data_IF_706491849746
#
_entry.id   IF_706491849746
#
_cell.length_a   1.000
_cell.length_b   1.000
_cell.length_c   1.000
_cell.angle_alpha   90.00
_cell.angle_beta   90.00
_cell.angle_gamma   90.00
#
_symmetry.space_group_name_H-M   'P 1'
#
loop_
_entity.id
_entity.type
_entity.pdbx_description
1 polymer ?
#
# COMPACT_ATOMS: atom_id res chain seq x y z
N UNK A 1 16.48 38.12 -64.52
CA UNK A 1 16.41 36.70 -63.58
C UNK A 1 16.98 37.01 -62.51
N UNK A 2 16.38 37.17 -61.57
CA UNK A 2 16.71 37.54 -59.86
C UNK A 2 16.63 36.04 -59.53
N UNK A 3 17.66 35.84 -58.79
CA UNK A 3 17.66 34.73 -57.74
C UNK A 3 17.60 35.62 -56.17
N UNK A 4 16.65 34.80 -55.28
CA UNK A 4 16.00 35.67 -53.63
C UNK A 4 17.44 34.87 -53.15
N UNK A 5 18.14 35.16 -51.94
CA UNK A 5 18.99 34.24 -51.45
C UNK A 5 18.38 34.64 -49.58
N UNK A 6 17.46 34.08 -48.98
CA UNK A 6 16.92 33.94 -47.39
C UNK A 6 18.06 33.72 -46.76
N UNK A 7 18.61 35.04 -45.79
CA UNK A 7 19.68 35.10 -44.97
C UNK A 7 18.68 34.70 -43.65
N UNK A 8 18.13 33.33 -42.56
CA UNK A 8 17.52 33.08 -41.90
C UNK A 8 18.36 33.51 -40.39
N UNK A 9 18.30 34.13 -39.17
CA UNK A 9 18.64 34.49 -38.00
C UNK A 9 18.65 33.03 -37.35
N UNK A 10 19.86 33.29 -36.13
CA UNK A 10 20.24 32.64 -35.30
C UNK A 10 20.38 33.50 -34.09
N UNK A 11 19.52 33.15 -33.12
CA UNK A 11 20.07 34.36 -31.36
C UNK A 11 20.42 33.17 -30.74
N UNK A 12 21.55 33.64 -30.22
CA UNK A 12 22.48 32.86 -28.93
C UNK A 12 21.37 33.59 -27.95
N UNK A 13 21.46 32.50 -27.40
CA UNK A 13 20.88 32.73 -25.72
C UNK A 13 22.22 32.21 -24.04
N UNK A 14 21.96 33.66 -23.93
CA UNK A 14 23.02 33.44 -23.04
C UNK A 14 22.46 32.29 -21.42
N UNK A 15 23.04 31.69 -21.33
CA UNK A 15 23.02 30.58 -20.28
C UNK A 15 23.97 31.62 -18.99
N UNK A 16 22.91 32.09 -17.82
CA UNK A 16 23.51 32.68 -16.56
C UNK A 16 23.58 31.45 -16.35
N UNK A 17 25.22 30.94 -15.20
CA UNK A 17 25.83 30.11 -14.53
C UNK A 17 25.26 31.23 -12.78
N UNK A 18 24.47 30.42 -11.93
CA UNK A 18 23.73 30.94 -10.43
C UNK A 18 25.14 30.14 -10.13
N UNK A 19 26.14 30.73 -9.21
CA UNK A 19 26.53 30.14 -8.16
C UNK A 19 26.63 30.40 -6.49
N UNK A 20 25.76 29.86 -6.49
CA UNK A 20 24.85 29.90 -5.36
C UNK A 20 26.44 29.29 -4.01
N UNK A 21 26.83 30.24 -3.34
CA UNK A 21 27.63 30.08 -2.29
C UNK A 21 27.31 29.37 -1.05
N UNK A 22 28.11 28.36 -0.73
CA UNK A 22 27.53 27.97 0.59
C UNK A 22 28.19 29.16 2.23
N UNK A 23 27.04 29.63 2.62
CA UNK A 23 27.27 30.22 3.89
C UNK A 23 27.00 29.35 4.96
N UNK A 24 27.77 28.15 5.98
CA UNK A 24 27.23 28.03 7.08
C UNK A 24 26.50 28.74 8.08
N UNK A 25 25.35 28.06 8.16
CA UNK A 25 24.54 28.17 9.69
C UNK A 25 24.84 27.36 10.46
N UNK A 26 25.87 28.12 11.89
CA UNK A 26 26.26 26.89 12.76
C UNK A 26 24.76 27.12 13.81
N UNK A 27 24.33 26.21 14.26
CA UNK A 27 23.73 26.45 15.78
C UNK A 27 22.51 25.29 15.65
N UNK A 28 22.76 23.82 16.63
CA UNK A 28 22.23 23.05 17.18
C UNK A 28 22.32 21.55 16.94
N UNK A 29 23.43 21.12 17.18
CA UNK A 29 23.83 19.57 17.04
C UNK A 29 22.57 18.90 17.77
N UNK A 30 21.53 18.26 17.39
CA UNK A 30 20.79 17.38 18.39
C UNK A 30 21.56 16.19 18.01
N UNK A 31 22.36 16.21 19.58
CA UNK A 31 23.09 14.59 19.86
C UNK A 31 22.13 13.60 20.42
N UNK A 32 22.25 12.41 19.03
CA UNK A 32 21.00 10.98 19.64
C UNK A 32 21.36 10.83 21.17
N UNK A 33 20.28 11.02 21.62
CA UNK A 33 19.68 9.29 22.51
C UNK A 33 18.69 8.97 21.48
N UNK A 34 18.33 7.85 21.19
CA UNK A 34 16.71 7.41 20.96
C UNK A 34 15.60 7.53 21.93
N UNK A 35 14.95 8.87 22.08
CA UNK A 35 13.38 8.91 22.35
C UNK A 35 12.67 7.23 21.48
N UNK A 36 12.60 6.60 22.96
CA UNK A 36 11.58 5.63 22.17
C UNK A 36 10.29 6.31 22.74
N UNK A 37 9.68 6.47 21.24
CA UNK A 37 8.09 6.95 21.46
C UNK A 37 7.32 6.38 22.51
N UNK A 38 6.15 6.75 22.86
CA UNK A 38 5.30 5.66 24.03
C UNK A 38 4.50 4.88 22.61
N UNK A 39 4.16 3.71 23.36
CA UNK A 39 3.89 2.71 22.45
C UNK A 39 2.57 2.89 21.65
N UNK A 40 1.60 3.48 22.37
CA UNK A 40 0.07 4.25 21.30
C UNK A 40 0.43 4.54 20.47
N UNK A 41 1.70 5.08 20.06
CA UNK A 41 1.87 6.10 18.47
C UNK A 41 2.86 5.37 17.33
N UNK A 42 3.82 4.31 17.92
CA UNK A 42 4.28 3.08 17.56
C UNK A 42 5.94 3.73 16.84
N UNK A 43 6.27 3.59 15.73
CA UNK A 43 7.58 4.22 15.82
C UNK A 43 7.73 5.34 14.41
N UNK A 44 6.88 5.72 14.40
CA UNK A 44 6.75 6.72 13.41
C UNK A 44 7.70 7.64 14.03
N UNK A 45 8.14 9.12 13.19
CA UNK A 45 9.04 10.54 13.69
C UNK A 45 7.78 11.38 13.81
N UNK A 46 7.00 11.59 15.02
CA UNK A 46 6.17 11.87 15.26
C UNK A 46 6.62 13.81 15.64
N UNK A 47 6.01 15.02 14.67
CA UNK A 47 6.25 16.01 14.91
C UNK A 47 5.08 16.27 16.54
N UNK A 48 5.04 17.02 17.09
CA UNK A 48 4.45 17.96 18.51
C UNK A 48 4.12 19.03 18.31
N UNK A 49 4.69 20.34 17.15
CA UNK A 49 4.32 21.35 16.83
C UNK A 49 3.55 21.13 14.91
N UNK A 50 2.01 21.78 15.61
CA UNK A 50 0.95 21.31 15.10
C UNK A 50 1.06 22.95 13.65
N UNK A 51 1.64 23.78 13.76
CA UNK A 51 1.83 24.99 13.39
C UNK A 51 2.96 24.59 12.53
N UNK A 52 3.87 24.11 13.25
CA UNK A 52 5.05 24.09 12.07
C UNK A 52 4.53 23.29 10.93
N UNK A 53 4.30 22.10 11.38
CA UNK A 53 3.17 20.79 10.35
C UNK A 53 2.54 21.27 9.63
N UNK A 54 2.07 22.41 9.57
CA UNK A 54 1.02 22.85 8.72
C UNK A 54 2.08 23.90 7.49
N UNK A 55 3.35 24.49 8.57
CA UNK A 55 3.98 25.28 7.49
C UNK A 55 4.64 24.48 6.32
N UNK A 56 5.45 23.63 7.37
CA UNK A 56 6.00 22.40 6.16
C UNK A 56 5.53 21.82 5.36
N UNK A 57 4.58 21.26 5.46
CA UNK A 57 3.43 20.95 4.06
C UNK A 57 3.23 22.32 3.31
N UNK A 58 3.19 23.44 3.58
CA UNK A 58 2.93 24.14 2.75
C UNK A 58 4.39 24.11 1.52
N UNK A 59 5.64 24.13 2.56
CA UNK A 59 7.07 24.41 2.09
C UNK A 59 7.27 23.19 0.99
N UNK A 60 6.93 22.05 1.81
CA UNK A 60 7.23 20.81 0.63
C UNK A 60 5.86 19.82 -0.55
N UNK A 61 4.85 20.58 -0.19
CA UNK A 61 3.71 20.17 -0.78
C UNK A 61 3.17 18.77 -0.31
N UNK A 62 3.46 18.34 0.92
CA UNK A 62 3.21 17.28 1.48
C UNK A 62 2.26 17.66 2.42
N UNK A 63 0.69 16.74 2.07
CA UNK A 63 -0.09 16.64 3.32
C UNK A 63 0.19 16.20 5.45
N UNK A 64 -0.45 17.22 5.63
CA UNK A 64 -0.25 16.98 7.47
C UNK A 64 -0.96 15.76 7.47
N UNK A 65 -0.25 14.57 8.08
CA UNK A 65 -1.16 13.30 8.64
C UNK A 65 -1.14 13.57 10.48
N UNK A 66 -2.15 13.89 10.64
CA UNK A 66 -2.85 14.53 12.03
C UNK A 66 -3.32 13.32 12.89
N UNK A 67 -2.45 12.20 13.91
CA UNK A 67 -3.01 11.56 14.32
C UNK A 67 -3.53 12.03 15.86
N UNK A 68 -4.82 12.03 16.42
CA UNK A 68 -4.70 12.41 17.51
C UNK A 68 -5.50 11.00 17.84
N UNK A 69 -4.77 10.72 19.62
CA UNK A 69 -3.99 9.69 19.82
C UNK A 69 -3.95 9.89 21.88
N UNK A 70 -4.78 9.04 22.43
CA UNK A 70 -4.68 9.02 23.73
C UNK A 70 -3.44 8.41 24.51
N UNK A 71 -2.54 9.55 24.95
CA UNK A 71 -1.25 8.79 25.55
C UNK A 71 -0.87 9.21 27.20
N UNK A 72 -0.56 8.65 27.74
CA UNK A 72 -0.63 7.18 27.92
C UNK A 72 -1.87 6.56 27.48
N UNK A 73 -2.12 5.66 26.92
CA UNK A 73 -3.70 5.49 25.91
C UNK A 73 -3.91 3.85 26.83
N UNK A 74 -5.20 3.62 26.69
CA UNK A 74 -5.88 2.23 26.56
C UNK A 74 -5.46 1.40 25.72
N UNK A 75 -5.81 -0.11 25.82
CA UNK A 75 -5.00 -1.11 25.07
C UNK A 75 -5.09 -1.13 23.62
N UNK A 76 -6.49 -0.73 23.39
CA UNK A 76 -7.02 -0.23 22.26
C UNK A 76 -5.84 0.87 21.45
N UNK A 77 -5.36 1.71 22.17
CA UNK A 77 -4.81 2.73 22.04
C UNK A 77 -2.97 2.26 21.51
N UNK A 78 -2.59 1.39 22.36
CA UNK A 78 -1.42 0.37 22.53
C UNK A 78 -1.40 -0.47 21.72
N UNK A 79 -2.58 -1.54 20.88
CA UNK A 79 -2.56 -2.56 20.20
C UNK A 79 -2.63 -1.66 18.60
N UNK A 80 -2.75 -0.69 18.45
CA UNK A 80 -3.12 0.00 17.70
C UNK A 80 -1.66 0.60 17.02
N UNK A 81 -0.85 1.02 18.44
CA UNK A 81 0.81 1.68 18.06
C UNK A 81 0.98 0.35 17.78
N UNK A 82 1.61 -0.81 18.38
CA UNK A 82 2.53 -1.53 17.76
C UNK A 82 1.59 -2.49 16.76
N UNK A 83 0.76 -2.08 16.31
CA UNK A 83 0.28 -3.18 14.62
C UNK A 83 0.26 -2.57 13.90
N UNK A 84 -0.35 -1.04 13.96
CA UNK A 84 -0.97 -0.41 12.50
C UNK A 84 0.41 0.70 12.48
N UNK A 85 1.25 1.22 13.42
CA UNK A 85 1.93 2.71 13.52
C UNK A 85 3.54 2.32 13.53
N UNK A 86 3.67 0.36 14.02
CA UNK A 86 4.68 -0.47 13.80
C UNK A 86 4.82 -0.62 12.53
N UNK A 87 4.28 -0.60 11.45
CA UNK A 87 4.14 -1.48 10.21
C UNK A 87 4.85 -1.08 9.65
N UNK A 88 6.41 -1.66 8.56
CA UNK A 88 7.47 -0.52 8.36
C UNK A 88 6.82 -0.10 7.09
N UNK A 89 6.32 -0.66 6.51
CA UNK A 89 5.87 0.16 5.05
C UNK A 89 4.88 1.14 5.02
N UNK A 90 3.64 1.16 6.06
CA UNK A 90 2.91 2.35 6.89
C UNK A 90 3.83 3.03 7.29
N UNK A 91 4.68 2.83 8.30
CA UNK A 91 5.43 4.12 9.21
C UNK A 91 6.86 4.56 7.87
N UNK A 92 7.06 4.49 6.60
CA UNK A 92 7.92 4.78 5.50
C UNK A 92 6.76 5.63 5.14
N UNK A 93 5.64 5.09 4.90
CA UNK A 93 4.67 6.25 3.74
C UNK A 93 4.62 7.28 4.41
N UNK A 94 4.00 6.93 6.03
CA UNK A 94 4.08 8.31 6.77
C UNK A 94 4.38 9.28 6.72
N UNK A 95 6.23 8.66 7.11
CA UNK A 95 7.21 9.85 6.90
C UNK A 95 7.56 10.16 5.65
N UNK A 96 7.49 9.79 4.60
CA UNK A 96 8.35 9.96 3.24
C UNK A 96 6.91 11.19 2.63
N UNK A 97 5.77 10.43 2.70
CA UNK A 97 4.54 10.99 2.26
C UNK A 97 3.85 11.77 2.58
N UNK A 98 3.92 12.65 3.89
CA UNK A 98 3.01 13.60 4.70
C UNK A 98 4.05 13.95 5.33
N UNK A 99 3.72 14.84 6.18
CA UNK A 99 4.54 15.85 7.80
C UNK A 99 3.21 15.49 9.12
N UNK A 100 4.20 14.21 9.69
CA UNK A 100 3.52 13.63 10.30
C UNK A 100 3.52 14.29 11.89
N UNK A 101 2.29 14.71 12.43
CA UNK A 101 2.43 15.37 13.70
C UNK A 101 1.04 14.34 14.59
N UNK A 102 1.55 14.55 15.86
CA UNK A 102 0.66 13.43 16.86
C UNK A 102 -0.36 14.97 17.92
N UNK A 103 -0.87 14.75 17.80
CA UNK A 103 -1.97 15.40 19.13
C UNK A 103 -2.18 14.92 20.11
N UNK A 104 -2.23 14.67 21.38
CA UNK A 104 -2.51 13.79 22.56
C UNK A 104 -3.93 14.50 22.72
N UNK A 105 -4.85 13.42 22.66
CA UNK A 105 -6.22 14.22 22.78
C UNK A 105 -7.10 13.77 24.26
N UNK A 106 -6.11 13.54 25.05
CA UNK A 106 -6.14 13.37 26.70
C UNK A 106 -5.98 14.69 27.28
N UNK A 107 -5.03 15.48 26.85
CA UNK A 107 -3.96 16.24 27.42
C UNK A 107 -4.71 17.57 27.24
N UNK A 108 -4.50 19.00 28.17
CA UNK A 108 -4.40 20.27 27.99
C UNK A 108 -3.50 21.27 27.04
N UNK A 109 -3.60 22.30 27.46
CA UNK A 109 -2.98 23.38 26.07
C UNK A 109 -2.85 23.44 25.10
N UNK A 110 -2.05 23.24 24.20
CA UNK A 110 -2.17 23.44 22.54
C UNK A 110 -2.89 22.38 21.91
N UNK A 111 -3.12 20.94 22.41
CA UNK A 111 -3.50 19.57 22.07
C UNK A 111 -4.96 19.78 22.25
N UNK A 112 -5.54 20.36 23.33
CA UNK A 112 -6.92 20.71 23.44
C UNK A 112 -7.52 21.93 22.78
N UNK A 113 -6.34 22.86 22.97
CA UNK A 113 -6.98 24.12 21.59
C UNK A 113 -7.35 22.86 19.71
N UNK A 114 -6.72 22.53 19.82
CA UNK A 114 -6.49 21.56 18.14
C UNK A 114 -7.58 20.83 18.11
N UNK A 115 -7.72 20.17 19.60
CA UNK A 115 -8.87 18.85 19.11
C UNK A 115 -10.61 20.13 18.93
N UNK A 116 -10.70 21.39 19.50
CA UNK A 116 -11.24 22.26 19.65
C UNK A 116 -11.78 22.66 18.48
N UNK A 117 -10.88 22.94 17.65
CA UNK A 117 -10.51 23.07 16.22
C UNK A 117 -11.07 22.49 15.51
N UNK A 118 -10.57 21.04 15.37
CA UNK A 118 -11.16 20.14 14.52
C UNK A 118 -12.62 19.25 15.19
N UNK A 119 -13.23 19.64 15.90
CA UNK A 119 -14.12 18.80 17.26
C UNK A 119 -13.94 17.48 16.96
N UNK A 120 -13.03 17.12 17.36
CA UNK A 120 -12.29 16.14 17.74
C UNK A 120 -12.55 15.44 19.30
N UNK A 121 -13.16 14.48 20.02
CA UNK A 121 -13.66 14.33 21.03
C UNK A 121 -12.45 13.95 21.92
N UNK A 122 -12.22 14.25 23.09
CA UNK A 122 -11.09 14.14 24.31
C UNK A 122 -11.31 12.61 24.54
N UNK A 123 -10.42 11.62 25.06
CA UNK A 123 -10.65 10.97 25.50
C UNK A 123 -11.07 9.55 24.55
N UNK A 124 -11.06 9.90 23.03
CA UNK A 124 -11.42 8.56 21.95
C UNK A 124 -10.90 8.02 21.61
N UNK A 125 -11.41 6.67 20.90
CA UNK A 125 -10.10 5.98 20.12
C UNK A 125 -9.32 6.93 18.92
N UNK A 126 -7.92 6.22 18.33
CA UNK A 126 -7.56 6.91 17.45
C UNK A 126 -8.52 7.11 16.35
N UNK A 127 -8.15 8.84 15.92
CA UNK A 127 -8.47 9.50 14.75
C UNK A 127 -7.01 10.15 13.86
N UNK A 128 -7.28 9.22 12.52
CA UNK A 128 -5.88 10.10 11.46
C UNK A 128 -6.93 11.52 10.56
N UNK A 129 -6.45 12.25 10.78
CA UNK A 129 -7.09 13.42 9.80
C UNK A 129 -5.64 13.66 8.57
N UNK A 130 -6.22 14.05 7.69
CA UNK A 130 -5.30 14.13 6.22
C UNK A 130 -5.57 15.79 6.11
N UNK A 131 -4.89 16.51 5.98
CA UNK A 131 -5.02 18.25 5.76
C UNK A 131 -4.01 18.41 5.00
N UNK A 132 -4.65 19.83 4.40
CA UNK A 132 -3.98 20.89 3.35
C UNK A 132 -3.11 21.20 4.02
N UNK A 133 -2.46 22.93 3.73
CA UNK A 133 -1.09 23.50 4.81
C UNK A 133 -2.10 24.56 4.94
N UNK A 134 -3.07 24.61 4.51
CA UNK A 134 -4.17 25.38 5.51
C UNK A 134 -4.93 24.99 6.57
N UNK A 135 -4.48 23.43 6.91
CA UNK A 135 -5.23 23.09 8.23
C UNK A 135 -6.32 22.66 7.69
N UNK A 136 -7.21 22.53 6.50
CA UNK A 136 -8.21 21.72 5.84
C UNK A 136 -8.33 20.06 5.51
N UNK A 137 -9.12 19.40 6.00
CA UNK A 137 -9.20 18.33 5.71
C UNK A 137 -9.40 18.04 4.30
N UNK A 138 -8.00 17.15 3.46
CA UNK A 138 -8.12 16.83 2.13
C UNK A 138 -9.31 15.88 1.69
N UNK A 139 -9.56 14.93 2.71
CA UNK A 139 -10.74 13.63 2.54
C UNK A 139 -11.60 14.05 3.60
N UNK A 140 -12.97 13.42 3.88
CA UNK A 140 -13.64 13.23 4.79
C UNK A 140 -13.40 12.61 6.08
N UNK A 141 -13.38 13.06 7.18
CA UNK A 141 -13.09 12.61 8.39
C UNK A 141 -13.85 11.33 8.56
N UNK A 142 -13.23 10.31 8.93
CA UNK A 142 -13.46 8.41 9.40
C UNK A 142 -13.07 8.57 10.49
N UNK A 143 -14.25 8.18 11.60
CA UNK A 143 -13.53 7.05 12.31
C UNK A 143 -13.72 5.61 12.58
N UNK A 144 -13.09 4.75 13.51
CA UNK A 144 -13.21 3.20 13.23
C UNK A 144 -11.99 2.81 12.05
N UNK A 145 -10.87 3.30 11.61
CA UNK A 145 -10.00 3.02 10.81
C UNK A 145 -8.76 2.93 11.50
N UNK A 146 -8.99 1.42 12.03
CA UNK A 146 -7.96 0.75 13.02
C UNK A 146 -6.85 -0.38 12.52
N UNK A 147 -7.04 -1.02 11.77
CA UNK A 147 -6.32 -1.70 10.62
C UNK A 147 -5.32 -1.45 9.35
N UNK A 148 -4.34 -2.28 9.23
CA UNK A 148 -3.02 -1.65 8.52
C UNK A 148 -3.59 -1.61 6.95
N UNK A 149 -4.47 -2.02 6.59
CA UNK A 149 -5.02 -2.25 5.49
C UNK A 149 -5.80 -0.94 5.43
N UNK A 150 -6.45 -0.71 6.09
CA UNK A 150 -8.06 0.67 6.22
C UNK A 150 -7.15 2.06 6.29
N UNK A 151 -5.92 1.79 7.14
CA UNK A 151 -5.08 2.92 7.13
C UNK A 151 -4.42 3.10 5.89
N UNK A 152 -3.40 2.25 5.21
CA UNK A 152 -2.94 2.29 3.80
C UNK A 152 -3.90 2.80 3.01
N UNK A 153 -5.54 2.65 2.87
CA UNK A 153 -6.12 2.94 1.75
C UNK A 153 -6.66 4.70 2.11
N UNK A 154 -6.91 4.74 3.42
CA UNK A 154 -7.13 6.34 3.87
C UNK A 154 -5.95 7.48 3.45
N UNK A 155 -4.52 6.90 3.23
CA UNK A 155 -3.80 7.66 2.80
C UNK A 155 -3.54 7.81 1.47
N UNK A 156 -3.87 6.50 0.56
CA UNK A 156 -4.01 6.76 -0.49
C UNK A 156 -4.68 7.51 -1.10
N UNK A 157 -6.14 7.56 -0.56
CA UNK A 157 -7.31 8.48 -0.67
C UNK A 157 -6.49 9.63 -0.90
N UNK A 158 -6.18 10.33 0.69
CA UNK A 158 -5.30 11.54 0.72
C UNK A 158 -4.31 11.80 -0.25
N UNK A 159 -3.37 11.08 -0.67
CA UNK A 159 -2.56 11.52 -1.39
C UNK A 159 -3.12 11.64 -3.21
N UNK A 160 -3.67 10.67 -3.43
CA UNK A 160 -4.81 11.61 -4.94
C UNK A 160 -5.35 12.30 -4.51
N UNK A 161 -6.67 12.41 -3.29
CA UNK A 161 -7.14 13.89 -3.27
C UNK A 161 -5.75 14.80 -3.34
N UNK A 162 -5.01 14.84 -2.99
CA UNK A 162 -3.70 16.13 -2.73
C UNK A 162 -2.84 15.79 -4.55
N UNK A 163 -3.12 15.29 -5.13
CA UNK A 163 -2.81 15.28 -6.69
C UNK A 163 -1.28 14.92 -6.40
N UNK A 164 -0.96 14.01 -5.32
CA UNK A 164 -0.03 13.31 -5.33
C UNK A 164 0.70 12.10 -5.35
N UNK A 165 1.91 11.60 -5.66
CA UNK A 165 1.96 10.34 -6.38
C UNK A 165 2.13 9.30 -5.19
N UNK A 166 1.11 8.09 -5.49
CA UNK A 166 1.12 7.07 -4.50
C UNK A 166 1.94 5.88 -4.80
N UNK A 167 3.29 5.52 -3.37
CA UNK A 167 3.70 4.56 -3.90
C UNK A 167 2.83 3.25 -4.07
N UNK A 168 3.94 2.57 -4.67
CA UNK A 168 3.30 0.96 -5.07
C UNK A 168 3.38 0.08 -4.10
N UNK A 169 4.10 0.45 -2.91
CA UNK A 169 4.06 -0.52 -1.74
C UNK A 169 3.09 -0.38 -0.89
N UNK A 170 2.99 1.05 -0.79
CA UNK A 170 1.40 1.01 0.23
C UNK A 170 0.49 0.94 -0.43
N UNK A 171 0.05 0.83 -2.07
CA UNK A 171 -0.74 -0.28 -2.65
C UNK A 171 -1.20 -1.29 -2.12
N UNK A 172 0.18 -2.09 -2.08
CA UNK A 172 0.09 -3.55 -1.71
C UNK A 172 -0.24 -3.63 -0.60
N UNK A 173 0.10 -2.71 0.48
CA UNK A 173 -0.12 -2.89 1.94
C UNK A 173 -1.88 -2.73 2.03
N UNK A 174 -2.54 -1.93 0.90
CA UNK A 174 -3.85 -1.47 1.36
C UNK A 174 -4.83 -2.83 0.83
N UNK A 175 -4.16 -3.69 -0.64
CA UNK A 175 -4.63 -5.16 -1.24
C UNK A 175 -5.03 -5.41 -0.81
N UNK A 176 -3.63 -6.21 0.35
CA UNK A 176 -3.60 -7.26 1.32
C UNK A 176 -4.24 -6.89 2.73
N UNK A 177 -4.72 -5.79 3.31
CA UNK A 177 -5.32 -5.61 4.61
C UNK A 177 -7.14 -5.92 4.03
N UNK A 178 -7.44 -5.66 2.62
CA UNK A 178 -8.61 -6.52 2.29
C UNK A 178 -9.43 -7.10 2.07
N UNK A 179 -8.98 -8.48 2.82
CA UNK A 179 -8.96 -10.31 2.84
C UNK A 179 -10.63 -9.81 2.72
N UNK A 180 -11.22 -9.34 3.32
CA UNK A 180 -12.97 -9.50 3.06
C UNK A 180 -13.91 -9.04 1.70
N UNK A 181 -12.69 -8.49 0.84
CA UNK A 181 -12.92 -8.08 -0.60
C UNK A 181 -12.83 -8.97 -1.42
N UNK A 182 -11.65 -9.48 -1.38
CA UNK A 182 -11.10 -10.60 -2.46
C UNK A 182 -11.81 -11.69 -2.30
N UNK A 183 -11.73 -11.54 -4.27
CA UNK A 183 -12.55 -12.35 -4.76
C UNK A 183 -11.60 -13.96 -4.86
N UNK A 184 -12.12 -15.00 -5.10
CA UNK A 184 -11.32 -16.36 -5.25
C UNK A 184 -11.78 -16.94 -6.35
N UNK A 185 -10.99 -17.91 -6.97
CA UNK A 185 -10.98 -18.32 -8.31
C UNK A 185 -10.17 -19.38 -8.44
N UNK A 186 -10.31 -20.27 -9.37
CA UNK A 186 -9.25 -21.34 -9.58
C UNK A 186 -9.16 -21.91 -10.47
N UNK A 187 -8.62 -21.89 -11.31
CA UNK A 187 -7.56 -22.42 -13.15
C UNK A 187 -7.14 -23.39 -12.95
N UNK A 188 -7.83 -24.57 -14.02
CA UNK A 188 -7.39 -25.94 -14.37
C UNK A 188 -6.45 -25.62 -15.41
N UNK A 189 -5.03 -26.24 -15.07
CA UNK A 189 -4.29 -26.21 -16.00
C UNK A 189 -3.28 -27.12 -15.87
N UNK A 190 -1.91 -27.32 -16.71
CA UNK A 190 -1.13 -28.23 -16.95
C UNK A 190 -0.27 -28.96 -15.63
N UNK A 191 0.14 -27.27 -15.10
CA UNK A 191 1.12 -27.51 -14.08
C UNK A 191 0.63 -26.07 -12.71
N UNK A 192 0.52 -26.27 -12.09
CA UNK A 192 0.06 -25.37 -10.47
C UNK A 192 1.33 -24.12 -10.75
N UNK A 193 2.48 -24.97 -10.68
CA UNK A 193 3.60 -24.02 -10.48
C UNK A 193 3.65 -22.91 -11.08
N UNK A 194 3.62 -23.04 -12.74
CA UNK A 194 3.23 -22.26 -14.06
C UNK A 194 2.56 -21.35 -13.54
N UNK A 195 1.21 -21.91 -13.15
CA UNK A 195 0.51 -20.81 -13.05
C UNK A 195 0.58 -20.03 -11.68
N UNK A 196 1.59 -20.28 -10.61
CA UNK A 196 1.55 -19.80 -9.19
C UNK A 196 2.61 -18.25 -9.83
N UNK A 197 3.42 -18.93 -10.66
CA UNK A 197 4.42 -18.18 -11.02
C UNK A 197 3.86 -16.77 -12.07
N UNK A 198 2.77 -17.13 -13.19
CA UNK A 198 2.69 -16.43 -14.00
C UNK A 198 1.49 -15.75 -13.56
N UNK A 199 0.79 -16.26 -12.91
CA UNK A 199 -1.06 -15.58 -12.33
C UNK A 199 -0.18 -14.36 -11.11
N UNK A 200 0.99 -15.13 -10.40
CA UNK A 200 1.38 -14.22 -9.28
C UNK A 200 1.69 -13.03 -9.84
N UNK A 201 2.00 -12.84 -10.64
CA UNK A 201 3.12 -11.72 -11.46
C UNK A 201 1.82 -10.40 -11.46
N UNK A 202 0.50 -10.64 -11.83
CA UNK A 202 -0.51 -9.66 -12.34
C UNK A 202 -0.68 -8.50 -10.88
N UNK A 203 -0.93 -7.42 -11.34
CA UNK A 203 -1.62 -6.44 -10.29
C UNK A 203 -2.62 -6.64 -10.39
N UNK A 204 -3.25 -6.84 -9.00
CA UNK A 204 -4.73 -6.97 -8.52
C UNK A 204 -4.83 -8.68 -8.04
N UNK A 205 -3.51 -9.28 -8.15
CA UNK A 205 -3.48 -10.88 -7.46
C UNK A 205 -2.83 -10.49 -6.50
N UNK A 206 -3.72 -10.89 -4.96
CA UNK A 206 -3.21 -10.86 -3.82
C UNK A 206 -2.40 -12.40 -3.24
N UNK A 207 -2.70 -13.27 -3.30
CA UNK A 207 -2.14 -14.90 -3.19
C UNK A 207 -2.87 -15.94 -4.21
N UNK A 208 -1.53 -16.59 -4.34
CA UNK A 208 -1.55 -17.97 -5.79
C UNK A 208 -1.20 -19.37 -4.34
N UNK A 209 -2.11 -20.36 -4.93
CA UNK A 209 -1.86 -21.35 -4.64
C UNK A 209 -2.01 -22.68 -5.23
N UNK A 210 -1.02 -23.74 -5.25
CA UNK A 210 -1.35 -24.82 -5.66
C UNK A 210 -2.24 -25.73 -5.17
N UNK A 211 -3.34 -26.87 -6.26
CA UNK A 211 -4.34 -27.54 -5.33
C UNK A 211 -4.78 -28.27 -6.60
N UNK A 212 -5.61 -29.39 -6.50
CA UNK A 212 -6.09 -30.06 -7.18
C UNK A 212 -7.89 -29.87 -6.85
N UNK A 213 -8.64 -29.73 -8.03
CA UNK A 213 -9.81 -29.68 -8.14
C UNK A 213 -10.36 -30.68 -9.66
N UNK A 214 -11.55 -31.24 -9.00
CA UNK A 214 -12.23 -31.83 -10.71
C UNK A 214 -10.98 -33.19 -11.43
N UNK A 215 -10.51 -33.24 -10.55
CA UNK A 215 -9.43 -34.30 -11.26
C UNK A 215 -7.94 -33.59 -11.92
N UNK A 216 -7.66 -32.60 -11.96
CA UNK A 216 -6.86 -31.32 -12.13
C UNK A 216 -6.46 -30.85 -11.24
N UNK A 217 -4.86 -29.97 -12.07
CA UNK A 217 -3.97 -29.30 -11.47
C UNK A 217 -4.67 -28.20 -11.46
N UNK A 218 -4.92 -27.44 -10.38
CA UNK A 218 -5.51 -25.99 -10.43
C UNK A 218 -4.64 -24.96 -9.94
N UNK A 219 -4.23 -23.82 -10.14
CA UNK A 219 -3.73 -22.62 -9.15
C UNK A 219 -4.90 -21.86 -9.15
N UNK A 220 -5.17 -21.90 -7.50
CA UNK A 220 -6.31 -21.18 -6.94
C UNK A 220 -5.85 -19.59 -6.58
N UNK A 221 -6.23 -18.41 -6.61
CA UNK A 221 -5.84 -17.62 -6.56
C UNK A 221 -6.73 -16.40 -5.67
N UNK A 222 -6.81 -15.67 -4.90
CA UNK A 222 -7.12 -14.55 -4.26
C UNK A 222 -6.81 -13.49 -4.91
N UNK A 223 -7.74 -12.51 -5.44
CA UNK A 223 -7.62 -11.36 -5.94
C UNK A 223 -8.43 -9.99 -5.63
N UNK A 224 -8.33 -8.91 -5.62
CA UNK A 224 -9.01 -7.71 -5.69
C UNK A 224 -9.71 -7.32 -7.13
N UNK A 225 -11.27 -7.50 -6.96
CA UNK A 225 -11.74 -7.66 -7.93
C UNK A 225 -12.03 -6.20 -8.47
N UNK A 226 -12.00 -5.48 -7.92
CA UNK A 226 -11.56 -3.79 -8.51
C UNK A 226 -10.21 -3.15 -9.04
N UNK A 227 -9.10 -4.28 -9.36
CA UNK A 227 -8.08 -4.30 -9.81
C UNK A 227 -7.99 -5.01 -11.02
N UNK A 228 -8.77 -6.45 -10.96
CA UNK A 228 -8.91 -6.92 -11.89
C UNK A 228 -10.10 -7.64 -11.85
N UNK A 229 -11.04 -7.98 -13.15
CA UNK A 229 -12.08 -8.86 -13.00
C UNK A 229 -11.76 -10.15 -12.75
N UNK A 230 -12.62 -11.11 -13.04
CA UNK A 230 -12.77 -12.80 -13.09
C UNK A 230 -12.40 -12.59 -14.79
N UNK A 231 -13.02 -12.01 -15.47
CA UNK A 231 -12.46 -11.93 -17.07
C UNK A 231 -11.30 -11.63 -17.33
N UNK A 232 -10.80 -10.85 -17.43
CA UNK A 232 -9.85 -10.54 -17.24
C UNK A 232 -8.43 -11.57 -17.02
N UNK A 233 -8.50 -11.96 -15.58
CA UNK A 233 -7.70 -13.14 -14.96
C UNK A 233 -8.32 -13.92 -15.90
N UNK A 234 -9.13 -14.55 -16.30
CA UNK A 234 -9.62 -15.82 -17.13
C UNK A 234 -8.84 -15.99 -18.67
N UNK A 235 -9.02 -14.67 -19.23
CA UNK A 235 -8.33 -14.59 -20.16
C UNK A 235 -6.95 -14.41 -20.51
N UNK A 236 -6.31 -14.06 -19.59
CA UNK A 236 -4.90 -14.04 -19.27
C UNK A 236 -4.42 -15.38 -19.12
N UNK A 237 -4.96 -16.50 -18.24
CA UNK A 237 -4.80 -17.56 -17.53
C UNK A 237 -4.70 -18.31 -19.23
N UNK A 238 -5.91 -18.18 -20.11
CA UNK A 238 -6.00 -19.09 -20.87
C UNK A 238 -4.78 -18.81 -22.23
N UNK A 239 -4.90 -17.93 -22.14
CA UNK A 239 -3.43 -17.27 -23.01
C UNK A 239 -1.92 -18.54 -23.08
N UNK A 240 -1.78 -18.98 -24.20
CA UNK A 240 -0.97 -19.78 -24.51
C UNK A 240 0.45 -20.18 -24.23
N UNK A 241 0.94 -19.32 -22.89
CA UNK A 241 1.89 -19.80 -22.19
C UNK A 241 1.59 -20.72 -20.98
N UNK A 242 0.32 -20.83 -20.18
CA UNK A 242 -0.54 -21.61 -19.17
C UNK A 242 -1.45 -21.77 -19.73
N UNK A 243 -2.24 -21.93 -20.45
CA UNK A 243 -3.58 -23.10 -20.83
C UNK A 243 -4.47 -23.74 -20.33
N UNK A 244 -5.18 -22.59 -19.23
CA UNK A 244 -6.12 -22.73 -18.61
C UNK A 244 -7.45 -23.45 -19.55
N UNK A 245 -7.90 -24.55 -18.97
CA UNK A 245 -8.53 -25.53 -19.32
C UNK A 245 -9.57 -25.51 -18.83
N UNK A 246 -9.92 -24.97 -17.63
CA UNK A 246 -11.29 -24.38 -16.88
C UNK A 246 -11.00 -23.76 -16.03
N UNK A 247 -12.20 -22.57 -15.73
CA UNK A 247 -12.25 -21.75 -14.74
C UNK A 247 -13.38 -21.89 -13.31
N UNK A 248 -12.95 -22.35 -12.38
CA UNK A 248 -13.81 -22.54 -11.06
C UNK A 248 -14.08 -21.27 -10.39
N UNK A 249 -15.11 -20.90 -9.56
CA UNK A 249 -15.58 -19.83 -9.09
C UNK A 249 -16.44 -20.37 -8.15
N UNK A 250 -16.79 -19.58 -6.84
CA UNK A 250 -17.57 -19.46 -5.84
C UNK A 250 -19.29 -19.35 -6.16
N UNK A 251 -19.90 -19.73 -5.81
CA UNK A 251 -21.96 -19.80 -6.16
C UNK A 251 -22.03 -19.53 -7.47
N UNK A 252 -21.60 -20.06 -8.90
CA UNK A 252 -21.43 -20.01 -10.13
C UNK A 252 -20.77 -18.68 -10.49
N UNK A 253 -20.47 -17.89 -9.78
CA UNK A 253 -20.28 -16.63 -10.42
C UNK A 253 -19.18 -16.92 -12.10
N UNK A 254 -18.48 -17.92 -12.28
CA UNK A 254 -17.56 -18.48 -13.30
C UNK A 254 -18.70 -18.33 -14.71
N UNK A 255 -19.96 -18.87 -14.21
CA UNK A 255 -21.23 -19.22 -15.55
C UNK A 255 -21.06 -17.90 -16.55
N UNK A 256 -20.78 -17.10 -16.04
CA UNK A 256 -21.00 -15.73 -16.42
C UNK A 256 -19.81 -15.14 -17.84
N UNK A 257 -18.90 -16.37 -17.73
CA UNK A 257 -17.52 -16.68 -18.54
C UNK A 257 -17.92 -16.78 -20.07
N UNK A 258 -18.18 -16.31 -20.83
CA UNK A 258 -18.83 -16.67 -22.01
C UNK A 258 -17.33 -16.94 -22.89
N UNK A 259 -17.29 -18.53 -23.62
CA UNK A 259 -15.91 -19.17 -24.17
C UNK A 259 -15.08 -19.61 -23.51
N UNK A 260 -15.72 -19.93 -22.32
CA UNK A 260 -14.56 -20.62 -21.15
C UNK A 260 -15.62 -22.10 -20.50
N UNK A 261 -14.96 -23.40 -20.51
CA UNK A 261 -15.36 -24.24 -19.60
C UNK A 261 -15.30 -23.65 -17.88
N UNK A 262 -16.42 -23.85 -17.42
CA UNK A 262 -16.42 -23.20 -15.90
C UNK A 262 -17.14 -24.98 -14.80
N UNK A 263 -16.83 -24.12 -13.41
CA UNK A 263 -17.14 -25.14 -12.87
C UNK A 263 -17.03 -24.28 -11.28
N UNK A 264 -17.58 -25.04 -10.01
CA UNK A 264 -17.72 -24.38 -9.28
C UNK A 264 -16.78 -24.91 -8.09
N UNK A 265 -15.84 -23.74 -7.66
CA UNK A 265 -15.48 -23.85 -6.28
C UNK A 265 -15.59 -23.65 -5.04
N UNK A 266 -15.03 -25.36 -4.74
CA UNK A 266 -16.57 -25.47 -3.26
C UNK A 266 -15.51 -26.57 -2.46
N UNK A 267 -15.81 -27.21 -1.45
CA UNK A 267 -14.76 -27.88 -0.30
C UNK A 267 -14.24 -29.03 -1.46
N UNK A 268 -14.89 -29.42 -2.58
CA UNK A 268 -13.84 -30.30 -3.16
C UNK A 268 -12.28 -30.07 -3.41
N UNK A 269 -12.25 -28.59 -3.13
CA UNK A 269 -10.73 -28.38 -3.68
C UNK A 269 -9.63 -28.98 -2.36
N UNK A 270 -8.87 -29.41 -2.94
CA UNK A 270 -7.48 -29.55 -2.17
C UNK A 270 -6.45 -29.54 -2.18
N UNK A 271 -5.76 -28.39 -1.36
CA UNK A 271 -4.60 -28.11 -1.04
C UNK A 271 -3.51 -29.04 -1.85
N UNK A 272 -2.18 -28.70 -2.68
CA UNK A 272 -1.42 -29.85 -2.88
C UNK A 272 -0.60 -29.53 -1.71
N UNK A 273 0.70 -30.39 -1.67
CA UNK A 273 1.34 -30.63 -0.56
C UNK A 273 1.95 -29.55 -0.10
N UNK A 274 2.51 -29.29 0.87
CA UNK A 274 3.67 -28.23 1.41
C UNK A 274 5.13 -27.75 0.62
N UNK A 275 5.29 -29.38 0.02
CA UNK A 275 6.79 -29.53 -0.99
C UNK A 275 6.55 -28.56 -2.20
N UNK A 276 5.12 -28.25 -2.69
CA UNK A 276 4.68 -28.10 -3.57
C UNK A 276 4.29 -26.95 -4.14
N UNK A 277 3.85 -26.36 -2.38
CA UNK A 277 3.36 -24.76 -2.55
C UNK A 277 4.88 -23.55 -2.62
N UNK A 278 4.99 -22.35 -3.68
CA UNK A 278 5.67 -21.66 -3.44
C UNK A 278 6.82 -22.43 -3.93
N UNK A 279 6.91 -23.19 -5.04
CA UNK A 279 7.84 -24.06 -5.32
C UNK A 279 9.40 -23.42 -5.48
N UNK A 280 8.83 -22.46 -6.19
CA UNK A 280 10.29 -22.05 -6.77
C UNK A 280 11.01 -20.77 -5.93
N UNK A 281 10.76 -20.43 -4.54
CA UNK A 281 11.05 -20.21 -3.87
C UNK A 281 12.08 -21.10 -2.68
N UNK A 282 11.67 -22.59 -2.86
CA UNK A 282 12.02 -23.29 -2.30
C UNK A 282 13.92 -23.72 -2.46
N UNK A 283 14.10 -23.19 -3.56
CA UNK A 283 15.52 -22.97 -3.72
C UNK A 283 16.49 -22.09 -3.14
N UNK A 284 15.56 -20.95 -2.54
CA UNK A 284 16.58 -19.99 -2.03
C UNK A 284 16.18 -19.66 -0.47
N UNK A 285 17.27 -20.22 0.08
CA UNK A 285 17.52 -20.42 2.24
C UNK A 285 16.86 -18.82 2.66
N UNK A 286 17.95 -18.00 1.80
CA UNK A 286 17.28 -16.62 2.04
C UNK A 286 16.37 -15.79 2.08
N UNK A 287 15.59 -16.52 1.31
CA UNK A 287 14.31 -15.83 1.04
C UNK A 287 13.35 -16.61 1.92
N UNK A 288 13.57 -17.61 2.35
CA UNK A 288 12.73 -18.84 3.12
C UNK A 288 13.10 -18.69 4.50
N UNK A 289 14.32 -17.77 4.51
CA UNK A 289 14.76 -17.54 6.05
C UNK A 289 14.18 -16.14 6.67
N UNK A 290 13.29 -15.60 5.92
CA UNK A 290 12.66 -14.09 5.98
C UNK A 290 11.75 -14.58 7.02
N UNK A 291 11.30 -14.17 8.11
CA UNK A 291 10.55 -13.94 9.28
C UNK A 291 9.54 -13.23 8.57
N UNK A 292 7.96 -14.17 8.73
CA UNK A 292 6.81 -13.18 8.70
C UNK A 292 6.27 -12.58 7.48
N UNK A 293 6.96 -13.11 6.35
CA UNK A 293 6.67 -13.08 5.02
C UNK A 293 4.69 -13.60 4.58
N UNK A 294 4.41 -12.73 4.56
CA UNK A 294 2.40 -12.80 4.20
C UNK A 294 2.54 -13.60 3.13
N UNK A 295 1.32 -14.23 2.50
CA UNK A 295 0.66 -14.70 1.66
C UNK A 295 1.00 -13.93 0.51
N UNK A 296 0.94 -12.68 0.24
CA UNK A 296 1.05 -11.61 -0.91
C UNK A 296 2.70 -11.47 -1.29
N UNK A 297 3.14 -11.07 -0.42
CA UNK A 297 5.00 -11.33 -0.09
C UNK A 297 5.01 -12.53 -1.09
N UNK A 298 4.92 -13.80 -0.46
CA UNK A 298 5.00 -15.12 -1.01
C UNK A 298 4.82 -15.16 -2.16
N UNK A 299 3.91 -14.66 -2.68
CA UNK A 299 3.32 -15.25 -4.51
C UNK A 299 3.96 -14.37 -5.11
N UNK A 300 4.12 -12.87 -4.24
CA UNK A 300 4.75 -11.83 -5.28
C UNK A 300 6.86 -12.40 -5.57
N UNK A 301 7.16 -13.08 -4.42
CA UNK A 301 8.18 -13.64 -4.39
C UNK A 301 8.74 -15.22 -5.07
N UNK A 302 7.65 -15.75 -5.17
CA UNK A 302 7.54 -16.74 -5.73
C UNK A 302 7.29 -16.91 -7.50
N UNK A 303 6.51 -15.48 -7.52
CA UNK A 303 6.12 -15.08 -9.29
C UNK A 303 7.73 -14.47 -9.78
N UNK A 304 8.57 -14.22 -8.95
CA UNK A 304 9.94 -13.15 -9.70
C UNK A 304 11.08 -14.27 -9.57
N UNK A 305 11.20 -14.97 -8.95
CA UNK A 305 12.18 -15.83 -8.77
C UNK A 305 12.68 -16.61 -10.02
N UNK A 306 11.97 -17.49 -10.85
CA UNK A 306 12.03 -17.68 -12.27
C UNK A 306 11.83 -17.00 -13.34
N UNK A 307 11.49 -15.54 -13.24
CA UNK A 307 10.89 -15.07 -14.41
C UNK A 307 12.38 -14.35 -15.36
#
# INVERSE_FOLDING_TARGET
>A
MSRLLVLCGLGVAVVALVVSSNRARAGGEATGAGVVNPIEIGTVAWGRDFDEALKQSGETGKPVLVLFQEVPGCQGCQDFGKTVLTQPLLVEAIEDEFVPVVVYNNQGGQDREILERYQEPAWNYQVIRYLDAQGKDIIPREDRIWTVGGTAERMIEALTAAERPVPKYLQAVAAEGQSHQHADSAFAMFCYWTGETEIGKLDGVVATEAGWLDGHEVTRVKYDPDQISLLALSEYARDARFHATKVYAPDGEANTLEGFRTGQLDHTYRKARASDQNKQMTGFKTIMGLPNLNEMQKTKLNAFIRS
#
